data_IF_912997087727
#
_entry.id   IF_912997087727
#
_cell.length_a   1.000
_cell.length_b   1.000
_cell.length_c   1.000
_cell.angle_alpha   90.00
_cell.angle_beta   90.00
_cell.angle_gamma   90.00
#
_symmetry.space_group_name_H-M   'P 1'
#
loop_
_entity.id
_entity.type
_entity.pdbx_description
1 polymer ?
#
# COMPACT_ATOMS: atom_id res chain seq x y z
N UNK A 1 -4.91 24.74 -60.93
CA UNK A 1 -5.03 25.16 -59.31
C UNK A 1 -5.92 23.77 -58.68
N UNK A 2 -4.95 23.37 -57.73
CA UNK A 2 -5.49 21.99 -56.84
C UNK A 2 -4.94 22.33 -55.58
N UNK A 3 -5.90 22.54 -55.32
CA UNK A 3 -5.98 22.66 -53.47
C UNK A 3 -5.96 21.35 -53.20
N UNK A 4 -4.79 20.82 -52.22
CA UNK A 4 -4.42 19.79 -51.58
C UNK A 4 -5.42 19.97 -50.00
N UNK A 5 -6.57 19.25 -49.72
CA UNK A 5 -6.72 19.36 -48.32
C UNK A 5 -5.89 18.60 -47.73
N UNK A 6 -5.09 19.05 -46.88
CA UNK A 6 -4.75 17.57 -45.55
C UNK A 6 -5.98 17.11 -44.45
N UNK A 7 -5.99 15.56 -44.35
CA UNK A 7 -6.86 15.60 -42.96
C UNK A 7 -6.22 15.66 -41.25
N UNK A 8 -6.64 16.66 -40.68
CA UNK A 8 -5.66 16.45 -39.63
C UNK A 8 -6.85 15.60 -38.64
N UNK A 9 -6.01 14.61 -38.54
CA UNK A 9 -6.26 13.47 -37.58
C UNK A 9 -6.47 13.91 -36.57
N UNK A 10 -7.79 14.23 -35.99
CA UNK A 10 -7.42 13.99 -34.21
C UNK A 10 -7.55 12.71 -33.46
N UNK A 11 -6.42 12.96 -32.51
CA UNK A 11 -6.06 11.50 -31.77
C UNK A 11 -7.21 12.39 -30.67
N UNK A 12 -8.28 11.32 -30.27
CA UNK A 12 -8.61 10.98 -29.42
C UNK A 12 -8.14 10.67 -28.22
N UNK A 13 -7.19 11.28 -27.58
CA UNK A 13 -6.63 10.61 -26.30
C UNK A 13 -8.00 10.24 -25.30
N UNK A 14 -8.04 8.93 -25.00
CA UNK A 14 -9.14 8.43 -24.24
C UNK A 14 -9.23 8.97 -22.76
N UNK A 15 -9.70 9.05 -21.98
CA UNK A 15 -9.96 9.88 -20.17
C UNK A 15 -8.65 8.86 -19.87
N UNK A 16 -7.59 9.16 -19.33
CA UNK A 16 -7.01 8.08 -18.42
C UNK A 16 -7.78 8.40 -16.97
N UNK A 17 -8.47 7.18 -17.04
CA UNK A 17 -9.32 7.43 -15.83
C UNK A 17 -7.86 7.22 -14.18
N UNK A 18 -8.18 8.30 -13.74
CA UNK A 18 -7.11 8.65 -12.54
C UNK A 18 -7.64 7.26 -11.24
N UNK A 19 -6.58 6.17 -11.21
CA UNK A 19 -6.89 5.65 -10.15
C UNK A 19 -7.18 6.44 -8.31
N UNK A 20 -8.54 5.46 -7.89
CA UNK A 20 -8.55 5.72 -6.77
C UNK A 20 -8.07 4.74 -5.52
N UNK A 21 -7.91 5.19 -4.70
CA UNK A 21 -7.15 4.57 -3.39
C UNK A 21 -8.31 2.93 -3.30
N UNK A 22 -9.26 3.59 -3.39
CA UNK A 22 -10.84 2.65 -3.10
C UNK A 22 -10.72 1.55 -4.61
N UNK A 23 -10.16 1.55 -5.44
CA UNK A 23 -9.96 0.87 -6.46
C UNK A 23 -9.01 -0.64 -6.25
N UNK A 24 -8.42 0.17 -5.50
CA UNK A 24 -6.98 -0.89 -4.93
C UNK A 24 -7.38 -2.48 -4.05
N UNK A 25 -8.72 -2.44 -3.26
CA UNK A 25 -9.43 -3.43 -2.67
C UNK A 25 -9.32 -4.53 -3.34
N UNK A 26 -8.22 -5.38 -3.33
CA UNK A 26 -8.54 -6.73 -4.39
C UNK A 26 -8.67 -7.98 -3.45
N UNK A 27 -8.97 -9.03 -4.28
CA UNK A 27 -8.59 -10.09 -3.36
C UNK A 27 -7.39 -10.92 -4.12
N UNK A 28 -6.25 -10.98 -3.44
CA UNK A 28 -5.37 -11.50 -3.62
C UNK A 28 -4.71 -13.16 -3.59
N UNK A 29 -6.00 -13.80 -3.16
CA UNK A 29 -6.28 -15.18 -3.09
C UNK A 29 -7.25 -15.53 -3.08
N UNK A 30 -8.08 -16.80 -3.75
CA UNK A 30 -9.59 -16.56 -4.16
C UNK A 30 -9.90 -17.13 -2.52
N UNK A 31 -11.25 -16.01 -2.20
CA UNK A 31 -11.76 -16.43 -1.24
C UNK A 31 -10.82 -16.09 -0.05
N UNK A 32 -9.79 -16.03 -0.24
CA UNK A 32 -9.38 -16.64 1.67
C UNK A 32 -8.04 -15.34 1.61
N UNK A 33 -7.69 -14.56 0.92
CA UNK A 33 -6.68 -13.10 1.51
C UNK A 33 -6.88 -12.16 0.05
N UNK A 34 -7.19 -10.97 0.77
CA UNK A 34 -7.01 -9.36 -0.10
C UNK A 34 -6.23 -8.30 0.32
N UNK A 35 -6.39 -7.37 -0.02
CA UNK A 35 -5.97 -6.20 -0.01
C UNK A 35 -7.07 -5.39 0.68
N UNK A 36 -7.08 -4.35 1.71
CA UNK A 36 -7.96 -3.50 1.76
C UNK A 36 -7.81 -2.25 2.68
N UNK A 37 -8.73 -1.46 3.15
CA UNK A 37 -8.34 -0.16 3.77
C UNK A 37 -6.96 0.33 3.09
N UNK A 38 -6.83 0.85 2.43
CA UNK A 38 -5.59 1.56 1.67
C UNK A 38 -6.27 3.11 1.86
N UNK A 39 -4.92 3.44 2.84
CA UNK A 39 -5.13 5.51 2.74
C UNK A 39 -3.91 6.23 2.44
N UNK A 40 -3.83 6.97 2.26
CA UNK A 40 -2.56 8.03 2.07
C UNK A 40 -2.35 8.36 3.04
N UNK A 41 -1.24 8.17 3.77
CA UNK A 41 -0.66 8.67 5.10
C UNK A 41 0.03 10.18 4.66
N UNK A 42 0.11 10.66 3.68
CA UNK A 42 0.79 11.92 3.10
C UNK A 42 2.43 11.67 2.76
N UNK A 43 3.20 13.05 1.85
CA UNK A 43 4.14 12.60 2.23
C UNK A 43 4.78 11.96 1.42
N UNK A 44 4.11 11.39 0.22
CA UNK A 44 4.55 9.91 -0.86
C UNK A 44 4.40 8.93 0.05
N UNK A 45 3.54 8.86 1.14
CA UNK A 45 3.92 7.30 1.88
C UNK A 45 1.96 6.96 1.52
N UNK A 46 2.39 6.05 1.88
CA UNK A 46 0.48 4.65 1.45
C UNK A 46 0.89 3.65 2.92
N UNK A 47 -0.24 3.64 2.93
CA UNK A 47 -0.76 2.16 3.93
C UNK A 47 -1.92 1.16 3.48
N UNK A 48 -1.52 0.52 3.70
CA UNK A 48 -3.23 -1.01 3.48
C UNK A 48 -3.02 -2.13 4.43
N UNK A 49 -4.26 -2.59 4.44
CA UNK A 49 -4.16 -4.09 5.07
C UNK A 49 -4.37 -4.94 4.23
N UNK A 50 -3.04 -5.86 4.54
CA UNK A 50 -3.63 -7.28 3.98
C UNK A 50 -4.01 -8.70 5.18
N UNK A 51 -5.23 -9.25 4.61
CA UNK A 51 -6.43 -10.07 5.16
C UNK A 51 -6.05 -11.21 5.03
N UNK A 52 -5.70 -12.02 5.66
CA UNK A 52 -6.00 -13.82 5.55
C UNK A 52 -7.43 -14.44 6.33
N UNK A 53 -8.43 -15.02 5.95
CA UNK A 53 -9.40 -16.11 6.43
C UNK A 53 -9.69 -17.38 5.62
N UNK A 54 -8.70 -18.37 6.04
CA UNK A 54 -9.48 -19.93 5.96
C UNK A 54 -9.61 -20.71 6.80
N UNK A 55 -8.21 -20.80 7.41
CA UNK A 55 -8.24 -22.00 8.49
C UNK A 55 -8.00 -21.70 9.86
N UNK A 56 -7.69 -20.06 9.86
CA UNK A 56 -7.22 -19.17 10.32
C UNK A 56 -7.25 -17.50 9.81
N UNK A 57 -7.43 -16.54 10.82
CA UNK A 57 -7.02 -15.55 10.37
C UNK A 57 -5.73 -14.26 10.52
N UNK A 58 -5.87 -13.90 9.80
CA UNK A 58 -4.29 -12.43 9.98
C UNK A 58 -4.92 -11.03 9.21
N UNK A 59 -4.39 -10.41 9.99
CA UNK A 59 -4.21 -8.82 9.30
C UNK A 59 -2.81 -8.60 9.63
N UNK A 60 -1.91 -8.33 8.26
CA UNK A 60 -0.87 -7.41 8.46
C UNK A 60 -1.11 -6.27 7.81
N UNK A 61 -0.55 -5.10 8.18
CA UNK A 61 -0.56 -3.92 7.60
C UNK A 61 1.13 -3.54 7.20
N UNK A 62 1.14 -3.10 5.49
CA UNK A 62 2.61 -2.94 4.73
C UNK A 62 1.86 -1.26 4.72
N UNK A 63 2.86 -0.81 5.44
CA UNK A 63 3.44 0.98 5.12
C UNK A 63 4.50 0.90 3.97
N UNK A 64 4.50 2.25 3.06
CA UNK A 64 4.95 2.57 1.60
C UNK A 64 5.72 3.51 1.54
N UNK A 65 7.19 3.98 1.65
CA UNK A 65 7.47 5.04 0.89
C UNK A 65 7.36 4.78 -0.49
N UNK A 66 6.48 5.59 -1.16
CA UNK A 66 6.30 5.36 -2.85
C UNK A 66 7.30 5.61 -3.64
N UNK A 67 8.35 6.84 -3.49
CA UNK A 67 9.78 7.27 -4.55
C UNK A 67 10.37 5.90 -3.89
N UNK A 68 10.78 5.69 -3.25
CA UNK A 68 12.00 4.39 -2.69
C UNK A 68 11.83 3.07 -3.01
N UNK A 69 10.29 3.03 -2.72
CA UNK A 69 10.41 1.76 -2.65
C UNK A 69 10.41 1.02 -1.35
N UNK A 70 10.55 1.58 -0.64
CA UNK A 70 11.04 1.21 0.64
C UNK A 70 9.41 0.73 1.80
N UNK A 71 9.24 -0.50 2.32
CA UNK A 71 8.21 -0.96 2.94
C UNK A 71 8.68 -1.37 3.98
N UNK A 72 7.69 -1.26 5.15
CA UNK A 72 7.13 -2.27 6.59
C UNK A 72 6.05 -2.96 6.41
N UNK A 73 6.60 -3.92 6.63
CA UNK A 73 5.22 -5.26 7.05
C UNK A 73 5.21 -5.54 8.10
N UNK A 74 4.01 -5.69 8.99
CA UNK A 74 3.41 -6.25 10.20
C UNK A 74 2.55 -6.42 10.93
N UNK A 75 2.26 -7.67 11.32
CA UNK A 75 1.05 -8.30 11.96
C UNK A 75 0.39 -7.63 13.14
N UNK A 76 -0.43 -7.65 13.13
CA UNK A 76 -1.48 -6.95 14.51
C UNK A 76 -2.92 -7.93 15.09
N UNK A 77 -2.84 -8.98 14.02
CA UNK A 77 -3.90 -9.65 14.32
C UNK A 77 -3.71 -10.78 14.05
N UNK A 78 -3.73 -12.08 14.48
CA UNK A 78 -3.85 -12.96 14.56
C UNK A 78 -4.85 -14.44 15.37
N UNK A 79 -5.28 -15.36 14.69
CA UNK A 79 -6.53 -15.98 15.51
C UNK A 79 -6.01 -18.02 14.53
N UNK A 80 -5.62 -19.00 15.26
CA UNK A 80 -5.46 -20.09 14.63
C UNK A 80 -4.57 -19.97 13.70
N UNK A 81 -3.63 -19.04 13.39
CA UNK A 81 -2.78 -19.17 12.50
C UNK A 81 -1.77 -19.95 13.53
N UNK A 82 -1.32 -21.44 13.03
CA UNK A 82 0.01 -22.53 13.40
C UNK A 82 -0.52 -22.68 14.44
N UNK A 83 0.74 -22.73 15.82
CA UNK A 83 0.56 -23.05 16.94
C UNK A 83 0.93 -22.02 17.89
N UNK A 84 0.85 -20.52 17.43
CA UNK A 84 1.05 -19.47 17.93
C UNK A 84 -0.69 -19.42 19.10
N UNK A 85 -0.62 -18.20 19.88
CA UNK A 85 -1.25 -18.04 21.14
C UNK A 85 -2.08 -16.72 19.86
N UNK A 86 -3.56 -16.30 20.13
CA UNK A 86 -4.01 -15.65 19.29
C UNK A 86 -4.26 -14.36 20.03
N UNK A 87 -3.97 -13.19 18.98
CA UNK A 87 -3.59 -12.11 19.44
C UNK A 87 -4.43 -11.08 18.31
N UNK A 88 -5.14 -9.74 18.98
CA UNK A 88 -5.61 -8.47 18.51
C UNK A 88 -5.05 -7.27 19.04
N UNK A 89 -3.92 -6.47 18.61
CA UNK A 89 -3.64 -5.37 18.67
C UNK A 89 -3.32 -4.38 17.52
N UNK A 90 -4.75 -4.25 16.62
CA UNK A 90 -5.09 -3.64 15.52
C UNK A 90 -4.97 -2.17 15.73
N UNK A 91 -5.88 -1.92 16.62
CA UNK A 91 -6.39 -0.59 17.53
C UNK A 91 -4.89 -0.12 18.05
N UNK A 92 -4.43 -0.56 18.80
CA UNK A 92 -2.87 -0.39 19.53
C UNK A 92 -1.69 -0.13 18.18
N UNK A 93 -1.65 -0.57 17.39
CA UNK A 93 -0.68 -0.84 16.30
C UNK A 93 -0.76 0.81 15.05
N UNK A 94 -1.94 0.87 14.75
CA UNK A 94 -2.36 2.21 14.11
C UNK A 94 -2.69 3.32 14.80
N UNK A 95 -2.73 3.23 16.02
CA UNK A 95 -2.65 4.69 16.79
C UNK A 95 -0.98 4.84 16.67
N UNK A 96 -0.06 4.05 17.21
CA UNK A 96 0.99 4.08 16.83
C UNK A 96 1.31 5.00 15.06
N UNK A 97 1.17 4.30 14.17
CA UNK A 97 1.22 4.32 13.05
C UNK A 97 0.83 6.19 12.93
N UNK A 98 -0.52 6.41 13.72
CA UNK A 98 -1.25 7.59 13.61
C UNK A 98 -0.69 8.67 14.18
N UNK A 99 0.45 8.41 15.46
CA UNK A 99 1.20 9.04 16.24
C UNK A 99 2.42 9.95 15.59
N UNK A 100 3.12 8.84 14.49
CA UNK A 100 4.52 8.78 13.91
C UNK A 100 3.62 10.08 12.54
N UNK A 101 2.83 10.14 12.08
CA UNK A 101 2.36 10.49 10.84
C UNK A 101 1.36 11.77 11.42
N UNK A 102 1.76 12.38 12.54
CA UNK A 102 0.51 13.15 13.13
C UNK A 102 1.57 14.29 13.81
N UNK A 103 3.45 13.94 13.51
CA UNK A 103 4.81 14.37 13.65
C UNK A 103 5.34 14.62 12.75
N UNK A 104 6.39 15.87 13.44
CA UNK A 104 7.25 15.97 12.27
C UNK A 104 8.02 14.67 11.28
N UNK A 105 7.36 14.87 10.30
CA UNK A 105 8.31 13.68 8.92
C UNK A 105 9.23 13.28 9.02
N UNK A 106 10.19 14.23 9.46
CA UNK A 106 12.39 13.82 9.15
C UNK A 106 12.20 12.59 10.53
N UNK A 107 11.07 12.91 11.26
CA UNK A 107 11.06 11.53 12.57
C UNK A 107 10.75 10.05 12.58
N UNK A 108 9.45 10.35 11.54
CA UNK A 108 8.28 9.67 11.12
C UNK A 108 8.78 8.35 9.96
N UNK A 109 10.31 8.04 10.24
CA UNK A 109 11.37 6.90 9.71
C UNK A 109 10.65 5.51 9.76
N UNK A 110 10.61 4.63 8.74
CA UNK A 110 9.92 3.62 8.64
C UNK A 110 10.60 2.29 9.86
N UNK A 111 12.02 2.69 10.05
CA UNK A 111 12.89 2.28 11.60
C UNK A 111 12.15 2.66 12.84
N UNK A 112 12.05 3.86 12.82
CA UNK A 112 11.10 4.27 14.09
C UNK A 112 9.86 3.60 14.95
N UNK A 113 9.03 3.47 13.54
CA UNK A 113 7.83 2.97 13.37
C UNK A 113 7.82 1.59 13.86
N UNK A 114 9.07 0.52 13.04
CA UNK A 114 9.15 -0.80 13.61
C UNK A 114 9.60 -0.90 14.78
N UNK A 115 10.21 -0.24 15.40
CA UNK A 115 11.30 -0.54 16.99
C UNK A 115 10.07 0.50 17.88
N UNK A 116 8.65 1.25 17.90
CA UNK A 116 8.00 1.45 18.52
C UNK A 116 6.55 0.06 18.28
N UNK A 117 6.46 -0.99 16.85
CA UNK A 117 5.53 -1.53 17.32
C UNK A 117 6.31 -3.05 17.82
N UNK A 118 7.58 -3.21 18.06
CA UNK A 118 8.35 -4.13 18.62
C UNK A 118 7.81 -4.89 19.76
N UNK A 119 6.96 -4.68 20.68
CA UNK A 119 6.33 -5.01 21.68
C UNK A 119 4.82 -5.32 21.52
N UNK A 120 4.07 -4.45 20.21
CA UNK A 120 2.97 -4.69 19.92
C UNK A 120 2.62 -5.51 18.85
N UNK A 121 2.95 -5.42 17.66
CA UNK A 121 3.23 -6.19 16.31
C UNK A 121 3.82 -7.43 16.53
N UNK A 122 3.56 -8.20 15.63
CA UNK A 122 4.35 -9.49 14.92
C UNK A 122 5.00 -9.11 13.88
N UNK A 123 6.38 -10.34 13.19
CA UNK A 123 6.51 -10.98 12.03
C UNK A 123 7.36 -9.09 11.27
N UNK A 124 7.11 -8.21 12.18
CA UNK A 124 7.52 -6.82 11.62
C UNK A 124 9.14 -7.38 10.59
N UNK A 125 9.07 -6.55 9.40
CA UNK A 125 10.06 -7.04 8.10
C UNK A 125 9.39 -5.71 7.66
N UNK A 126 11.19 -5.30 7.44
CA UNK A 126 11.28 -4.04 6.15
C UNK A 126 11.72 -4.79 4.81
N UNK A 127 11.53 -4.43 3.55
CA UNK A 127 11.48 -5.46 2.35
C UNK A 127 11.60 -3.66 1.31
N UNK A 128 11.77 -3.50 0.35
CA UNK A 128 12.16 -3.03 -0.82
C UNK A 128 11.17 -3.45 -1.98
N UNK A 129 10.23 -2.96 -2.69
CA UNK A 129 9.39 -3.06 -3.52
C UNK A 129 9.97 -2.56 -4.98
N UNK A 130 10.05 -3.77 -5.87
CA UNK A 130 10.33 -3.23 -7.24
C UNK A 130 9.63 -3.24 -8.27
N UNK A 131 8.33 -3.52 -8.25
CA UNK A 131 6.88 -3.31 -8.38
C UNK A 131 6.46 -2.03 -7.83
N UNK A 132 5.97 -1.06 -8.11
CA UNK A 132 4.99 -0.28 -7.67
C UNK A 132 3.07 -0.53 -6.83
N UNK A 133 3.16 -0.65 -6.01
CA UNK A 133 1.73 -0.87 -5.45
C UNK A 133 0.89 0.19 -6.02
N UNK A 134 -0.68 -0.51 -5.89
CA UNK A 134 -2.24 0.28 -6.43
C UNK A 134 -1.30 1.67 -5.50
N UNK A 135 -1.79 1.16 -4.27
CA UNK A 135 -1.55 2.86 -3.68
C UNK A 135 -0.68 3.53 -4.24
N UNK A 136 0.13 3.22 -4.00
CA UNK A 136 1.53 4.67 -4.96
C UNK A 136 0.84 4.93 -5.29
N UNK A 137 0.67 4.06 -6.96
CA UNK A 137 -0.13 4.49 -8.20
C UNK A 137 -1.24 5.40 -8.56
N UNK A 138 -2.43 5.32 -7.27
CA UNK A 138 -3.09 6.25 -6.74
C UNK A 138 -3.17 7.36 -6.30
N UNK A 139 -2.31 7.36 -5.56
CA UNK A 139 -2.10 8.44 -4.38
C UNK A 139 -0.89 9.59 -4.96
N UNK A 140 -0.23 8.81 -5.36
CA UNK A 140 1.47 9.34 -5.72
C UNK A 140 2.09 8.74 -7.28
N UNK A 141 1.21 9.23 -8.21
CA UNK A 141 1.69 8.43 -9.49
C UNK A 141 3.12 8.69 -10.05
N UNK A 142 3.76 10.41 -9.84
CA UNK A 142 4.72 10.88 -10.05
C UNK A 142 6.03 10.25 -9.64
N UNK A 143 5.58 9.77 -8.35
CA UNK A 143 6.51 8.94 -7.47
C UNK A 143 7.40 7.29 -7.59
N UNK A 144 6.69 6.94 -8.81
CA UNK A 144 6.93 5.74 -8.98
C UNK A 144 8.51 5.51 -8.79
N UNK A 145 9.47 6.00 -8.78
CA UNK A 145 10.87 6.05 -9.30
C UNK A 145 11.58 4.82 -10.62
N UNK A 146 12.69 3.77 -9.89
CA UNK A 146 12.94 2.99 -10.69
C UNK A 146 11.74 1.78 -10.92
N UNK A 147 10.79 1.66 -10.23
CA UNK A 147 10.02 0.21 -10.19
C UNK A 147 9.26 0.39 -11.42
N UNK A 148 8.74 -1.18 -11.38
CA UNK A 148 7.91 -1.82 -12.56
C UNK A 148 6.61 -0.54 -12.56
N UNK A 149 6.04 -0.05 -13.22
CA UNK A 149 4.47 0.62 -13.23
C UNK A 149 3.56 -0.57 -12.90
N UNK A 150 2.68 -0.35 -11.82
CA UNK A 150 1.33 -0.50 -11.89
C UNK A 150 0.60 -1.31 -13.09
N UNK A 151 0.11 -1.96 -12.74
CA UNK A 151 -0.52 -2.93 -14.09
C UNK A 151 -1.53 -4.06 -13.02
N UNK A 152 -3.09 -3.69 -13.70
CA UNK A 152 -4.26 -4.69 -13.23
C UNK A 152 -3.60 -5.78 -13.57
N UNK A 153 -3.58 -6.69 -13.06
CA UNK A 153 -3.38 -8.35 -12.88
C UNK A 153 -5.22 -9.15 -13.37
#
# INVERSE_FOLDING_TARGET
>A
MRIFLAPLLAFCAAPAVALSLGDCARTTHISHGGEDAHVDLGEGRVMWRDWWSQEGTASDFTIVDCEPGDALRFRTAEERMNDRLPFDRTARALAIVADHEAGARVFATLDRIAADLKNIARDITRITLVAEPCACAAAYPDMRGDKHAFSFG
#
